data_IF_246494023719
#
_entry.id   IF_246494023719
#
_cell.length_a   1.000
_cell.length_b   1.000
_cell.length_c   1.000
_cell.angle_alpha   90.00
_cell.angle_beta   90.00
_cell.angle_gamma   90.00
#
_symmetry.space_group_name_H-M   'P 1'
#
loop_
_entity.id
_entity.type
_entity.pdbx_description
1 polymer ?
#
# COMPACT_ATOMS: atom_id res chain seq x y z
N UNK A 1 50.21 16.07 -15.14
CA UNK A 1 49.31 15.91 -16.76
C UNK A 1 49.46 14.39 -16.28
N UNK A 2 48.39 13.64 -15.45
CA UNK A 2 48.08 12.05 -15.53
C UNK A 2 46.15 12.09 -15.35
N UNK A 3 45.72 12.11 -16.50
CA UNK A 3 44.48 11.75 -15.94
C UNK A 3 43.95 10.35 -15.85
N UNK A 4 43.88 9.49 -14.68
CA UNK A 4 43.01 8.55 -15.24
C UNK A 4 41.85 8.27 -15.26
N UNK A 5 40.99 7.97 -16.26
CA UNK A 5 39.52 7.65 -15.94
C UNK A 5 39.80 5.94 -15.17
N UNK A 6 38.11 5.90 -14.72
CA UNK A 6 37.78 4.48 -14.71
C UNK A 6 36.53 4.70 -14.12
N UNK A 7 35.72 5.15 -14.96
CA UNK A 7 33.98 4.36 -14.33
C UNK A 7 33.48 4.18 -15.64
N UNK A 8 33.56 2.51 -15.73
CA UNK A 8 32.48 2.10 -16.64
C UNK A 8 32.52 0.01 -15.64
N UNK A 9 32.30 0.23 -14.12
CA UNK A 9 32.05 -1.28 -14.23
C UNK A 9 30.58 -1.55 -14.80
N UNK A 10 29.95 -1.90 -16.09
CA UNK A 10 28.51 -2.56 -16.04
C UNK A 10 28.44 -3.78 -15.42
N UNK A 11 27.47 -3.36 -14.25
CA UNK A 11 26.70 -4.17 -13.85
C UNK A 11 25.63 -4.82 -14.39
N UNK A 12 25.99 -5.94 -15.62
CA UNK A 12 25.18 -6.64 -15.62
C UNK A 12 25.02 -7.85 -14.48
N UNK A 13 23.69 -7.12 -13.60
CA UNK A 13 23.22 -8.60 -12.67
C UNK A 13 22.15 -9.26 -13.82
N UNK A 14 22.03 -9.88 -14.26
CA UNK A 14 21.05 -11.30 -14.40
C UNK A 14 20.57 -11.61 -12.96
N UNK A 15 19.51 -10.94 -13.08
CA UNK A 15 18.30 -11.00 -11.92
C UNK A 15 17.96 -12.24 -12.19
N UNK A 16 18.62 -13.54 -11.64
CA UNK A 16 18.22 -14.94 -10.95
C UNK A 16 16.49 -14.43 -9.76
N UNK A 17 15.73 -13.98 -9.98
CA UNK A 17 14.50 -13.83 -9.05
C UNK A 17 14.24 -15.16 -8.67
N UNK A 18 13.93 -15.40 -7.54
CA UNK A 18 13.00 -16.48 -7.08
C UNK A 18 11.57 -16.05 -7.78
N UNK A 19 10.42 -16.86 -7.60
CA UNK A 19 9.21 -16.89 -8.54
C UNK A 19 8.34 -16.15 -7.77
N UNK A 20 8.45 -14.81 -8.00
CA UNK A 20 6.72 -14.50 -7.94
C UNK A 20 5.94 -14.52 -9.10
N UNK A 21 5.77 -15.63 -9.36
CA UNK A 21 4.98 -15.99 -10.66
C UNK A 21 3.69 -17.17 -9.63
N UNK A 22 4.00 -17.75 -8.72
CA UNK A 22 2.79 -18.52 -7.71
C UNK A 22 2.54 -17.41 -7.18
N UNK A 23 2.47 -16.15 -7.01
CA UNK A 23 1.74 -15.29 -6.90
C UNK A 23 1.22 -14.14 -7.38
N UNK A 24 1.20 -14.44 -8.48
CA UNK A 24 0.67 -12.98 -9.72
C UNK A 24 0.62 -13.30 -10.79
N UNK A 25 0.09 -14.29 -11.20
CA UNK A 25 0.35 -14.94 -12.95
C UNK A 25 -1.32 -15.24 -13.20
N UNK A 26 -2.33 -14.49 -12.97
CA UNK A 26 -3.95 -14.76 -13.00
C UNK A 26 -4.55 -13.18 -13.12
N UNK A 27 -3.60 -12.46 -13.71
CA UNK A 27 -5.04 -10.91 -14.00
C UNK A 27 -4.81 -10.61 -15.63
N UNK A 28 -5.72 -11.59 -16.49
CA UNK A 28 -6.10 -11.31 -17.62
C UNK A 28 -6.59 -12.17 -18.19
N UNK A 29 -7.97 -12.53 -17.77
CA UNK A 29 -9.61 -12.87 -17.98
C UNK A 29 -10.59 -12.27 -17.11
N UNK A 30 -11.41 -11.40 -17.05
CA UNK A 30 -12.92 -10.99 -16.73
C UNK A 30 -13.25 -11.80 -16.68
N UNK A 31 -14.39 -12.00 -15.95
CA UNK A 31 -15.44 -11.02 -15.35
C UNK A 31 -15.82 -10.52 -14.27
N UNK A 32 -16.27 -9.06 -14.48
CA UNK A 32 -16.93 -8.18 -13.36
C UNK A 32 -17.56 -8.55 -12.29
N UNK A 33 -17.41 -8.46 -11.04
CA UNK A 33 -17.28 -8.45 -9.84
C UNK A 33 -17.41 -6.76 -8.95
N UNK A 34 -18.55 -6.11 -9.06
CA UNK A 34 -18.06 -4.88 -8.68
C UNK A 34 -16.95 -4.45 -7.28
N UNK A 35 -15.94 -4.02 -7.86
CA UNK A 35 -14.65 -3.71 -7.30
C UNK A 35 -14.37 -1.79 -7.12
N UNK A 36 -15.86 -1.38 -7.03
CA UNK A 36 -15.47 0.38 -7.30
C UNK A 36 -14.84 0.93 -6.60
N UNK A 37 -14.62 0.93 -5.33
CA UNK A 37 -13.48 1.29 -4.06
C UNK A 37 -12.06 1.48 -4.29
N UNK A 38 -11.63 0.42 -4.97
CA UNK A 38 -10.15 0.37 -5.05
C UNK A 38 -9.88 0.37 -6.47
N UNK A 39 -11.03 0.37 -7.64
CA UNK A 39 -10.65 0.37 -9.08
C UNK A 39 -10.47 2.08 -9.39
N UNK A 40 -11.03 3.03 -8.32
CA UNK A 40 -11.49 4.16 -8.25
C UNK A 40 -10.43 4.98 -7.87
N UNK A 41 -9.15 4.58 -6.93
CA UNK A 41 -8.29 4.90 -6.65
C UNK A 41 -7.22 4.93 -7.51
N UNK A 42 -6.76 3.24 -8.43
CA UNK A 42 -5.57 3.37 -8.96
C UNK A 42 -5.91 3.08 -10.55
N UNK A 43 -7.35 2.52 -11.12
CA UNK A 43 -7.40 1.94 -12.40
C UNK A 43 -7.04 3.09 -13.45
N UNK A 44 -7.88 4.54 -13.12
CA UNK A 44 -7.77 5.32 -14.40
C UNK A 44 -6.69 6.28 -14.45
N UNK A 45 -5.36 5.87 -14.07
CA UNK A 45 -4.14 6.78 -13.90
C UNK A 45 -3.41 6.11 -14.92
N UNK A 46 -3.37 5.27 -15.55
CA UNK A 46 -2.62 4.57 -16.71
C UNK A 46 -3.56 4.41 -17.97
N UNK A 47 -2.34 5.61 -18.65
CA UNK A 47 -2.47 6.05 -20.33
C UNK A 47 -2.39 4.59 -21.05
N UNK A 48 -2.84 3.73 -22.01
CA UNK A 48 -2.76 2.64 -22.76
C UNK A 48 -1.39 2.48 -23.48
N UNK A 49 -1.04 1.54 -23.41
CA UNK A 49 0.34 0.76 -23.76
C UNK A 49 -0.40 -0.82 -24.11
N UNK A 50 -0.10 -1.08 -25.56
CA UNK A 50 -0.95 -2.38 -25.95
C UNK A 50 -0.38 -4.01 -25.32
N UNK A 51 -1.37 -5.14 -24.69
CA UNK A 51 -0.55 -6.01 -24.48
C UNK A 51 0.27 -7.39 -25.48
N UNK A 52 0.98 -7.94 -25.27
CA UNK A 52 1.60 -9.37 -26.10
C UNK A 52 1.64 -10.29 -25.19
N UNK A 53 1.37 -11.68 -25.83
CA UNK A 53 0.60 -12.32 -25.36
C UNK A 53 1.39 -14.27 -25.01
N UNK A 54 0.66 -14.80 -24.01
CA UNK A 54 0.93 -16.14 -23.00
C UNK A 54 1.73 -17.11 -24.16
N UNK A 55 2.28 -18.21 -22.97
CA UNK A 55 2.41 -19.20 -23.76
C UNK A 55 3.47 -20.24 -22.81
N UNK A 56 2.67 -21.11 -21.93
CA UNK A 56 3.03 -22.44 -21.35
C UNK A 56 3.55 -23.05 -20.35
N UNK A 57 2.79 -23.91 -19.42
CA UNK A 57 3.16 -24.80 -18.48
C UNK A 57 3.13 -25.12 -17.28
N UNK A 58 2.45 -25.57 -16.36
CA UNK A 58 2.36 -26.55 -15.81
C UNK A 58 1.64 -26.74 -14.95
N UNK A 59 1.29 -28.07 -14.90
CA UNK A 59 -0.07 -29.08 -14.20
C UNK A 59 -0.36 -29.16 -12.83
N UNK A 60 -1.31 -28.80 -12.40
CA UNK A 60 -1.36 -28.31 -10.75
C UNK A 60 -2.01 -29.74 -9.45
N UNK A 61 -2.39 -31.26 -10.38
CA UNK A 61 -2.50 -32.68 -9.59
C UNK A 61 -1.18 -33.07 -8.43
N UNK A 62 0.24 -31.91 -8.27
CA UNK A 62 1.34 -32.65 -7.69
C UNK A 62 0.92 -32.45 -6.18
N UNK A 63 0.07 -31.73 -5.62
CA UNK A 63 0.06 -31.30 -4.40
C UNK A 63 -0.77 -31.28 -3.32
N UNK A 64 -1.61 -32.61 -2.86
CA UNK A 64 -2.74 -32.69 -1.93
C UNK A 64 -2.54 -33.83 -0.97
N UNK A 65 -1.51 -34.43 -0.86
CA UNK A 65 -0.69 -34.79 0.27
C UNK A 65 -0.29 -34.36 1.30
N UNK A 66 -0.25 -34.28 3.09
CA UNK A 66 0.49 -34.21 3.74
C UNK A 66 -0.30 -32.58 4.43
N UNK A 67 -1.74 -32.06 5.22
CA UNK A 67 -2.04 -31.68 5.96
C UNK A 67 -2.09 -32.71 6.96
N UNK A 68 -1.14 -32.50 8.63
CA UNK A 68 -1.38 -33.24 9.61
C UNK A 68 -2.79 -32.42 10.48
N UNK A 69 -3.35 -33.36 10.90
CA UNK A 69 -4.88 -33.17 11.90
C UNK A 69 -4.24 -32.93 13.37
N UNK A 70 -4.71 -31.44 13.45
CA UNK A 70 -5.00 -30.88 15.17
C UNK A 70 -6.29 -30.69 15.81
N UNK A 71 -6.70 -32.13 16.29
CA UNK A 71 -7.62 -32.32 17.21
C UNK A 71 -7.28 -32.10 19.14
N UNK A 72 -7.58 -31.47 19.55
CA UNK A 72 -7.18 -30.68 21.03
C UNK A 72 -7.80 -30.22 21.73
N UNK A 73 -9.28 -30.72 22.39
CA UNK A 73 -10.12 -30.38 23.27
C UNK A 73 -9.69 -30.27 24.29
N UNK A 74 -9.84 -29.67 25.31
CA UNK A 74 -11.06 -29.81 26.43
C UNK A 74 -11.71 -28.61 27.20
N UNK A 75 -12.70 -29.10 27.80
CA UNK A 75 -13.98 -28.25 28.48
C UNK A 75 -13.40 -27.89 30.10
N UNK A 76 -14.25 -26.91 30.43
CA UNK A 76 -14.46 -27.29 32.42
C UNK A 76 -15.39 -26.25 32.48
N UNK A 77 -15.82 -26.45 33.45
CA UNK A 77 -17.33 -25.28 33.66
C UNK A 77 -17.48 -24.82 34.78
N UNK A 78 -18.70 -23.82 34.88
CA UNK A 78 -19.55 -23.41 36.00
C UNK A 78 -19.07 -22.09 36.56
N UNK A 79 -19.65 -21.25 36.98
CA UNK A 79 -20.83 -20.84 38.81
C UNK A 79 -21.08 -18.87 38.21
N UNK A 80 -22.37 -19.07 38.62
CA UNK A 80 -23.41 -17.93 39.24
C UNK A 80 -23.09 -16.68 39.01
N UNK A 81 -24.22 -16.01 38.79
CA UNK A 81 -24.82 -15.01 39.05
C UNK A 81 -25.40 -14.40 40.41
N UNK A 82 -26.47 -12.82 40.86
CA UNK A 82 -26.63 -11.91 40.15
C UNK A 82 -26.40 -10.82 40.85
N UNK A 83 -26.63 -9.65 40.12
CA UNK A 83 -26.93 -8.24 41.00
C UNK A 83 -27.26 -7.01 39.52
N UNK A 84 -28.33 -6.99 40.02
CA UNK A 84 -28.58 -5.99 39.50
C UNK A 84 -28.10 -4.27 38.62
N UNK A 85 -27.63 -3.77 37.83
CA UNK A 85 -27.62 -2.60 36.98
C UNK A 85 -28.05 -2.33 35.93
N UNK A 86 -28.85 -1.77 35.33
CA UNK A 86 -29.46 -1.30 33.90
C UNK A 86 -28.43 -0.69 33.10
N UNK A 87 -28.21 -2.14 31.90
CA UNK A 87 -27.63 -1.97 31.11
C UNK A 87 -27.79 -1.71 29.59
N UNK A 88 -26.96 -0.28 29.65
CA UNK A 88 -27.43 0.38 28.50
C UNK A 88 -26.67 -1.08 27.41
N UNK A 89 -27.90 -1.54 26.56
CA UNK A 89 -27.10 -2.45 26.03
C UNK A 89 -26.12 -1.96 24.76
N UNK A 90 -24.79 -1.60 24.54
CA UNK A 90 -24.23 -0.93 23.62
C UNK A 90 -23.95 -2.74 22.95
N UNK A 91 -24.53 -2.86 21.53
CA UNK A 91 -24.39 -3.86 20.67
C UNK A 91 -23.19 -3.84 20.06
N UNK A 92 -22.20 -4.49 21.28
CA UNK A 92 -20.62 -4.15 20.32
C UNK A 92 -20.47 -5.51 19.44
N UNK A 93 -21.08 -5.50 18.73
CA UNK A 93 -20.84 -6.74 17.79
C UNK A 93 -19.68 -6.56 16.73
N UNK A 94 -18.94 -7.06 17.57
CA UNK A 94 -17.67 -7.42 16.68
C UNK A 94 -17.55 -8.28 15.60
N UNK A 95 -17.91 -7.86 14.92
CA UNK A 95 -18.27 -8.81 13.15
C UNK A 95 -17.02 -9.61 12.90
N UNK A 96 -16.81 -10.35 13.22
CA UNK A 96 -15.72 -11.53 12.89
C UNK A 96 -15.88 -11.63 11.24
N UNK A 97 -14.76 -10.84 10.77
CA UNK A 97 -14.76 -11.47 9.49
C UNK A 97 -14.88 -12.69 8.73
N UNK A 98 -15.64 -12.86 7.74
CA UNK A 98 -15.79 -14.11 7.23
C UNK A 98 -15.04 -14.60 6.27
N UNK A 99 -14.59 -15.74 6.05
CA UNK A 99 -12.76 -16.45 5.57
C UNK A 99 -13.39 -15.47 4.03
N UNK A 100 -14.57 -15.79 3.13
CA UNK A 100 -14.47 -14.77 2.28
C UNK A 100 -14.07 -13.04 1.99
N UNK A 101 -14.43 -12.38 2.91
CA UNK A 101 -13.94 -11.11 3.22
C UNK A 101 -12.40 -10.82 3.60
N UNK A 102 -11.89 -11.91 4.05
CA UNK A 102 -10.43 -12.24 4.32
C UNK A 102 -10.00 -12.36 2.81
N UNK A 103 -10.30 -13.24 2.06
CA UNK A 103 -9.88 -13.77 0.72
C UNK A 103 -9.92 -11.94 -0.23
N UNK A 104 -11.51 -11.54 -0.08
CA UNK A 104 -11.47 -11.02 -0.70
C UNK A 104 -10.22 -9.37 -0.55
N UNK A 105 -10.36 -9.10 0.95
CA UNK A 105 -9.25 -8.70 1.43
C UNK A 105 -7.90 -8.69 0.78
N UNK A 106 -7.21 -10.00 0.79
CA UNK A 106 -5.92 -10.18 0.91
C UNK A 106 -5.99 -10.41 -1.01
N UNK A 107 -6.87 -10.45 -1.89
CA UNK A 107 -7.13 -10.43 -3.54
C UNK A 107 -6.34 -8.59 -3.63
N UNK A 108 -7.20 -7.91 -3.04
CA UNK A 108 -7.33 -6.60 -3.19
C UNK A 108 -5.87 -5.57 -2.90
N UNK A 109 -5.34 -6.17 -1.62
CA UNK A 109 -4.16 -6.37 -1.13
C UNK A 109 -2.86 -6.14 -2.09
N UNK A 110 -3.03 -7.33 -2.30
CA UNK A 110 -2.21 -7.76 -3.14
C UNK A 110 -2.45 -7.33 -4.70
N UNK A 111 -3.33 -6.67 -5.71
CA UNK A 111 -3.53 -6.19 -6.44
C UNK A 111 -2.77 -4.49 -6.24
N UNK A 112 -3.13 -4.06 -4.97
CA UNK A 112 -2.56 -2.88 -4.64
C UNK A 112 -1.32 -2.58 -4.20
N UNK A 113 -0.09 -3.74 -4.02
CA UNK A 113 1.12 -3.76 -3.84
C UNK A 113 1.20 -3.92 -5.53
N UNK A 114 0.99 -4.86 -6.30
CA UNK A 114 1.53 -4.95 -7.43
C UNK A 114 1.64 -3.78 -8.74
N UNK A 115 0.39 -3.26 -8.44
CA UNK A 115 0.28 -1.77 -9.18
C UNK A 115 1.16 -0.68 -8.51
N UNK A 116 1.03 -0.63 -6.76
CA UNK A 116 1.90 0.33 -6.33
C UNK A 116 3.23 0.56 -6.56
N UNK A 117 4.01 -0.81 -6.81
CA UNK A 117 5.29 -0.97 -7.16
C UNK A 117 5.73 -0.93 -7.95
N UNK A 118 4.78 -1.79 -9.08
CA UNK A 118 4.93 -1.38 -10.55
C UNK A 118 4.78 0.16 -10.97
N UNK A 119 4.21 1.58 -10.32
CA UNK A 119 3.76 2.60 -10.44
C UNK A 119 4.90 2.88 -10.08
N UNK A 120 5.69 2.88 -8.83
CA UNK A 120 6.99 2.88 -8.34
C UNK A 120 8.15 2.77 -9.30
N UNK A 121 8.47 1.84 -9.95
CA UNK A 121 9.59 1.32 -10.69
C UNK A 121 9.72 2.36 -11.87
N UNK A 122 8.32 2.82 -12.29
CA UNK A 122 7.85 3.17 -13.28
C UNK A 122 8.20 5.00 -13.62
N UNK A 123 8.05 5.56 -12.05
CA UNK A 123 8.00 7.20 -11.62
C UNK A 123 8.93 7.24 -11.91
N UNK A 124 9.46 8.39 -12.79
CA UNK A 124 10.75 9.40 -12.63
C UNK A 124 10.25 10.21 -11.67
N UNK A 125 11.24 10.86 -11.00
CA UNK A 125 11.24 11.96 -10.28
C UNK A 125 11.29 12.70 -10.58
N UNK A 126 9.61 13.71 -10.38
CA UNK A 126 9.14 14.86 -10.83
C UNK A 126 9.64 16.43 -10.58
N UNK A 127 10.79 16.73 -11.24
CA UNK A 127 10.98 18.47 -10.24
C UNK A 127 10.02 19.36 -9.73
N UNK A 128 9.01 19.44 -9.80
CA UNK A 128 8.17 20.19 -9.58
C UNK A 128 7.55 19.73 -8.37
N UNK A 129 7.68 20.84 -7.25
CA UNK A 129 7.04 20.15 -6.04
C UNK A 129 5.47 19.92 -6.05
N UNK A 130 4.76 20.06 -6.40
CA UNK A 130 3.24 20.08 -6.96
C UNK A 130 2.78 18.64 -7.22
N UNK A 131 3.71 17.85 -8.02
CA UNK A 131 3.78 16.43 -8.87
C UNK A 131 4.67 15.60 -8.07
N UNK A 132 5.44 16.36 -7.26
CA UNK A 132 6.27 15.39 -5.82
C UNK A 132 5.18 15.08 -4.95
N UNK A 133 4.94 16.13 -4.68
CA UNK A 133 3.87 16.01 -3.45
C UNK A 133 2.49 14.86 -3.95
N UNK A 134 1.88 15.05 -5.57
CA UNK A 134 0.95 14.08 -5.18
C UNK A 134 1.19 13.07 -5.29
N UNK A 135 2.60 12.89 -5.97
CA UNK A 135 3.35 11.72 -6.13
C UNK A 135 3.38 11.00 -4.58
N UNK A 136 3.66 11.46 -4.20
CA UNK A 136 4.49 11.26 -2.67
C UNK A 136 2.88 11.02 -1.71
N UNK A 137 2.29 11.38 -2.13
CA UNK A 137 0.84 11.32 -1.84
C UNK A 137 -0.13 10.10 -2.27
N UNK A 138 0.65 9.77 -2.96
CA UNK A 138 -0.74 8.17 -3.75
C UNK A 138 0.33 7.33 -2.92
N UNK A 139 1.80 7.46 -2.88
CA UNK A 139 2.67 6.33 -2.07
C UNK A 139 1.93 6.14 -0.80
N UNK A 140 2.12 7.33 0.10
CA UNK A 140 1.58 7.39 1.40
C UNK A 140 -0.33 6.66 1.92
N UNK A 141 -0.39 7.07 0.86
CA UNK A 141 -2.30 5.95 0.75
C UNK A 141 -2.15 4.48 0.35
N UNK A 142 -0.82 4.25 -0.64
CA UNK A 142 -1.01 2.62 -0.48
C UNK A 142 -0.44 1.91 0.57
N UNK A 143 0.78 3.00 0.98
CA UNK A 143 1.53 2.12 2.39
C UNK A 143 0.68 2.18 3.74
N UNK A 144 -0.18 2.85 3.81
CA UNK A 144 -1.32 2.89 4.42
C UNK A 144 -2.17 2.25 4.95
N UNK A 145 -2.80 1.86 3.72
CA UNK A 145 -3.72 0.49 3.35
C UNK A 145 -2.67 -0.51 3.50
N UNK A 146 -2.08 -0.87 2.30
CA UNK A 146 -0.82 -2.01 2.91
C UNK A 146 -0.61 -2.63 4.78
N UNK A 147 -0.17 -1.52 5.29
CA UNK A 147 0.12 -1.55 6.67
C UNK A 147 -0.87 -1.74 7.67
N UNK A 148 -1.82 -0.84 6.98
CA UNK A 148 -3.32 -2.01 8.23
C UNK A 148 -3.41 -2.91 8.00
N UNK A 149 -3.53 -3.38 6.16
CA UNK A 149 -3.88 -4.95 5.89
C UNK A 149 -2.56 -5.52 7.03
N UNK A 150 -1.44 -5.12 6.95
CA UNK A 150 -0.83 -6.09 7.56
C UNK A 150 -0.62 -6.24 8.71
N UNK A 151 -1.03 -4.90 9.62
CA UNK A 151 -1.46 -5.11 11.19
C UNK A 151 -2.65 -6.09 11.30
N UNK A 152 -3.77 -6.26 10.64
CA UNK A 152 -4.62 -6.90 10.33
C UNK A 152 -4.58 -8.49 10.34
N UNK A 153 -3.77 -8.64 9.15
CA UNK A 153 -3.59 -10.21 8.76
C UNK A 153 -2.31 -11.25 9.54
N UNK A 154 -1.30 -10.07 10.13
CA UNK A 154 -0.13 -10.31 11.10
C UNK A 154 0.56 -11.10 10.13
N UNK A 155 1.42 -12.08 10.76
CA UNK A 155 2.23 -13.39 10.43
C UNK A 155 1.71 -14.04 8.64
N UNK A 156 0.51 -14.04 8.42
CA UNK A 156 0.45 -14.67 7.62
C UNK A 156 0.21 -14.06 6.07
N UNK A 157 1.01 -12.54 6.29
CA UNK A 157 1.01 -11.72 5.30
C UNK A 157 2.67 -11.98 4.82
N UNK A 158 3.27 -13.07 5.20
CA UNK A 158 4.81 -13.25 5.11
C UNK A 158 6.09 -11.93 4.84
N UNK A 159 5.95 -11.56 5.03
CA UNK A 159 6.57 -10.15 5.29
C UNK A 159 7.82 -10.34 4.46
N UNK A 160 9.02 -11.09 5.36
CA UNK A 160 10.21 -11.39 4.95
C UNK A 160 10.36 -11.72 4.08
N UNK A 161 9.70 -12.18 3.00
CA UNK A 161 9.68 -12.94 1.70
C UNK A 161 9.65 -11.88 0.05
N UNK A 162 8.46 -10.67 0.87
CA UNK A 162 8.65 -9.73 0.01
C UNK A 162 9.03 -8.32 0.44
N UNK A 163 8.51 -7.72 1.52
CA UNK A 163 8.52 -6.46 1.79
C UNK A 163 9.73 -5.73 1.69
N UNK A 164 10.86 -6.07 2.07
CA UNK A 164 12.12 -5.30 1.54
C UNK A 164 12.55 -5.36 0.01
N UNK A 165 11.82 -5.72 -1.05
CA UNK A 165 11.94 -5.63 -2.28
C UNK A 165 11.07 -4.83 -2.66
N UNK A 166 9.79 -4.75 -2.24
CA UNK A 166 8.86 -3.71 -1.90
C UNK A 166 8.96 -2.43 -1.98
N UNK A 167 9.89 -2.20 -0.77
CA UNK A 167 10.13 -0.53 -0.02
C UNK A 167 11.19 -0.53 -0.84
N UNK A 168 12.29 -1.36 -1.54
CA UNK A 168 13.21 -1.19 -2.14
C UNK A 168 13.04 -0.04 -3.74
N UNK A 169 11.55 -0.58 -4.14
CA UNK A 169 11.57 0.24 -5.40
C UNK A 169 10.81 1.99 -5.43
N UNK A 170 10.98 1.70 -4.12
CA UNK A 170 10.48 3.29 -3.52
C UNK A 170 12.08 4.60 -3.20
N UNK A 171 12.57 4.61 -4.09
CA UNK A 171 13.62 6.21 -4.04
C UNK A 171 12.83 7.17 -3.37
N UNK A 172 12.90 7.58 -2.41
CA UNK A 172 12.43 9.13 -1.38
C UNK A 172 13.75 9.88 -1.49
N UNK A 173 14.66 9.38 -2.19
CA UNK A 173 16.02 10.65 -1.46
C UNK A 173 15.33 12.39 -1.48
N UNK A 174 15.25 12.79 -0.49
CA UNK A 174 15.03 14.20 -0.34
C UNK A 174 15.66 15.45 -1.19
N UNK A 175 17.17 15.05 -1.44
CA UNK A 175 18.13 15.52 -2.67
C UNK A 175 17.00 15.54 -3.95
N UNK A 176 16.50 14.92 -5.01
CA UNK A 176 16.05 14.76 -5.75
C UNK A 176 14.74 15.68 -5.63
N UNK A 177 14.11 15.59 -4.89
CA UNK A 177 12.66 16.15 -4.60
C UNK A 177 12.55 17.60 -4.52
N UNK A 178 13.51 18.24 -3.33
CA UNK A 178 14.16 18.95 -3.33
C UNK A 178 15.12 19.74 -2.92
N UNK A 179 15.30 20.73 -4.34
CA UNK A 179 17.47 21.25 -4.59
C UNK A 179 17.21 22.44 -4.00
N UNK A 180 18.47 22.16 -2.69
CA UNK A 180 19.07 23.11 -1.81
C UNK A 180 19.10 24.65 -2.48
N UNK A 181 18.89 25.64 -1.95
CA UNK A 181 19.53 26.68 -2.51
C UNK A 181 18.57 27.79 -2.58
N UNK A 182 16.75 27.46 -2.53
CA UNK A 182 16.49 28.72 -2.70
C UNK A 182 15.69 29.08 -0.96
N UNK A 183 16.26 30.17 -0.87
CA UNK A 183 15.92 31.05 0.72
C UNK A 183 14.82 31.62 0.61
N UNK A 184 13.78 31.06 0.27
CA UNK A 184 12.80 31.48 -0.16
C UNK A 184 11.79 30.92 1.17
N UNK A 185 10.38 31.00 1.71
CA UNK A 185 10.17 31.17 2.68
C UNK A 185 9.38 29.53 1.71
N UNK A 186 9.48 28.75 3.10
CA UNK A 186 9.00 27.20 2.47
C UNK A 186 7.57 27.14 2.41
N UNK A 187 7.59 27.02 1.03
CA UNK A 187 6.32 26.96 0.16
C UNK A 187 5.14 26.02 0.50
N UNK A 188 3.92 25.50 0.70
CA UNK A 188 3.40 25.07 1.38
C UNK A 188 3.83 23.03 0.66
N UNK A 189 4.09 22.82 -1.03
CA UNK A 189 4.42 22.00 -1.01
C UNK A 189 5.34 21.20 -0.76
N UNK A 190 6.45 22.08 -0.32
CA UNK A 190 7.91 22.20 0.49
C UNK A 190 7.62 21.19 1.92
N UNK A 191 6.93 21.97 2.77
CA UNK A 191 6.54 21.28 3.72
C UNK A 191 5.87 20.50 3.61
N UNK A 192 4.64 20.36 2.71
CA UNK A 192 4.20 18.70 2.71
C UNK A 192 4.82 17.44 2.09
N UNK A 193 5.98 17.68 1.01
CA UNK A 193 6.70 16.87 0.71
C UNK A 193 7.50 16.42 1.77
N UNK A 194 7.96 17.18 2.86
CA UNK A 194 8.91 16.64 3.68
C UNK A 194 8.21 15.81 4.97
N UNK A 195 6.74 16.39 5.19
CA UNK A 195 5.72 15.49 6.15
C UNK A 195 5.82 14.16 5.72
N UNK A 196 5.45 14.25 3.86
CA UNK A 196 4.95 13.04 3.59
C UNK A 196 6.80 11.81 3.49
N UNK A 197 7.42 12.38 3.11
CA UNK A 197 8.97 11.75 3.07
C UNK A 197 9.08 11.06 4.98
N UNK A 198 9.32 11.91 5.76
CA UNK A 198 9.02 11.63 6.98
C UNK A 198 8.10 10.44 7.30
N UNK A 199 6.76 10.06 6.92
CA UNK A 199 5.40 9.31 7.20
C UNK A 199 6.00 8.20 6.91
N UNK A 200 6.49 7.98 5.20
CA UNK A 200 6.79 7.27 4.26
C UNK A 200 8.14 6.55 4.80
N UNK A 201 9.07 7.19 5.64
CA UNK A 201 10.08 6.41 6.04
C UNK A 201 9.58 5.65 7.25
N UNK A 202 8.77 5.94 8.21
CA UNK A 202 8.44 4.72 9.50
C UNK A 202 7.46 4.09 8.26
N UNK A 203 6.65 3.85 7.17
CA UNK A 203 5.80 3.10 6.50
C UNK A 203 6.70 1.84 6.25
N UNK A 204 8.02 2.15 5.47
CA UNK A 204 8.69 1.58 5.13
C UNK A 204 9.41 0.31 6.15
N UNK A 205 9.23 1.05 7.45
CA UNK A 205 9.82 0.06 8.49
C UNK A 205 8.60 -0.94 8.77
N UNK A 206 7.42 -1.13 8.28
CA UNK A 206 6.36 -1.82 8.10
C UNK A 206 5.44 -1.28 9.58
N UNK A 207 6.09 -0.24 9.97
CA UNK A 207 5.40 0.77 11.22
C UNK A 207 4.06 1.59 10.76
N UNK A 208 3.01 1.81 11.49
CA UNK A 208 2.05 2.98 10.66
C UNK A 208 2.79 3.95 11.68
N UNK A 209 3.02 5.51 11.18
CA UNK A 209 2.90 6.82 11.62
C UNK A 209 1.98 6.98 12.71
N UNK A 210 2.07 7.61 13.74
CA UNK A 210 1.04 8.52 14.89
C UNK A 210 -0.37 8.54 14.17
N UNK A 211 -1.87 8.16 14.51
CA UNK A 211 -2.73 8.20 13.92
C UNK A 211 -3.13 9.84 13.53
N UNK A 212 -2.80 10.67 14.76
CA UNK A 212 -3.09 12.45 14.51
C UNK A 212 -2.10 13.03 13.33
N UNK A 213 -0.81 12.12 12.88
CA UNK A 213 -0.19 12.71 11.96
C UNK A 213 -0.58 11.95 10.47
N UNK A 214 -1.40 10.83 10.28
CA UNK A 214 -1.86 10.12 9.16
C UNK A 214 -3.33 11.12 8.71
N UNK A 215 -3.84 11.66 9.89
CA UNK A 215 -5.18 12.32 9.42
C UNK A 215 -4.30 13.81 8.47
N UNK A 216 -3.94 14.46 9.59
CA UNK A 216 -3.24 15.29 9.18
C UNK A 216 -2.58 15.63 7.45
N UNK A 217 -2.13 14.55 7.47
CA UNK A 217 -1.62 14.21 6.08
C UNK A 217 -2.41 14.19 4.87
N UNK A 218 -3.75 13.51 5.04
CA UNK A 218 -4.67 13.24 4.53
C UNK A 218 -5.48 14.28 4.34
N UNK A 219 -5.61 15.24 5.36
CA UNK A 219 -6.38 16.46 5.31
C UNK A 219 -5.78 17.42 4.17
N UNK A 220 -4.14 17.42 4.54
CA UNK A 220 -3.28 18.00 3.31
C UNK A 220 -3.83 17.85 2.13
N UNK A 221 -3.48 16.67 2.06
CA UNK A 221 -3.73 16.29 0.21
C UNK A 221 -5.23 16.42 -0.37
N UNK A 222 -6.12 16.07 0.42
CA UNK A 222 -7.57 16.14 0.45
C UNK A 222 -8.51 17.39 0.67
N UNK A 223 -8.16 18.01 1.70
CA UNK A 223 -8.90 18.92 2.02
C UNK A 223 -8.66 20.24 2.16
N UNK A 224 -6.90 20.57 2.08
CA UNK A 224 -5.99 21.82 1.79
C UNK A 224 -6.59 22.60 0.47
N UNK A 225 -7.06 23.79 0.61
CA UNK A 225 -7.13 24.34 -0.78
C UNK A 225 -6.05 24.50 -1.58
N UNK A 226 -4.72 24.28 -1.30
CA UNK A 226 -4.01 23.86 -1.88
C UNK A 226 -3.42 22.50 -2.38
N UNK A 227 -4.54 21.58 -2.23
CA UNK A 227 -4.02 20.09 -2.30
C UNK A 227 -3.30 19.94 -3.92
N UNK A 228 -2.71 18.88 -3.86
CA UNK A 228 -2.33 18.83 -5.44
C UNK A 228 -3.08 18.23 -6.74
N UNK A 229 -2.84 18.58 -7.61
CA UNK A 229 -4.01 18.95 -8.58
C UNK A 229 -4.78 17.43 -9.09
N UNK A 230 -4.11 16.22 -9.11
CA UNK A 230 -5.03 14.87 -9.21
C UNK A 230 -5.67 14.04 -7.93
N UNK A 231 -5.56 15.17 -7.08
CA UNK A 231 -6.15 14.39 -5.35
C UNK A 231 -7.48 15.39 -5.46
N UNK A 232 -7.62 16.35 -6.30
CA UNK A 232 -8.68 17.50 -6.11
C UNK A 232 -9.67 16.95 -6.93
N UNK A 233 -9.54 15.53 -8.17
CA UNK A 233 -10.73 14.93 -8.49
C UNK A 233 -11.75 14.41 -8.05
N UNK A 234 -13.24 14.41 -8.46
CA UNK A 234 -14.47 14.12 -7.33
C UNK A 234 -14.32 12.59 -7.14
N UNK A 235 -13.38 12.36 -7.73
CA UNK A 235 -13.44 10.65 -6.86
C UNK A 235 -13.07 10.56 -5.33
N UNK A 236 -12.06 11.56 -5.23
CA UNK A 236 -11.49 12.12 -3.61
C UNK A 236 -12.51 12.25 -2.65
N UNK A 237 -14.09 13.08 -3.23
CA UNK A 237 -14.83 13.67 -2.53
C UNK A 237 -15.16 12.72 -1.28
N UNK A 238 -15.47 11.27 -1.24
CA UNK A 238 -15.71 10.64 0.09
C UNK A 238 -14.70 10.62 0.93
N UNK A 239 -13.38 11.16 0.20
CA UNK A 239 -12.32 11.26 1.71
C UNK A 239 -12.30 12.63 2.12
N UNK A 240 -12.86 13.78 1.47
CA UNK A 240 -12.95 15.09 1.60
C UNK A 240 -14.69 15.37 2.84
N UNK A 241 -15.25 14.99 2.58
CA UNK A 241 -16.90 14.26 3.12
C UNK A 241 -16.81 13.95 4.66
N UNK A 242 -15.89 12.96 4.65
CA UNK A 242 -15.20 12.53 6.39
C UNK A 242 -14.34 13.00 6.53
N UNK A 243 -13.60 14.21 6.33
CA UNK A 243 -12.77 15.05 6.68
C UNK A 243 -13.38 16.38 7.36
N UNK A 244 -14.54 16.68 7.40
CA UNK A 244 -15.47 17.27 7.66
C UNK A 244 -15.88 16.96 8.86
N UNK A 245 -15.83 15.78 9.05
CA UNK A 245 -16.24 14.98 10.47
C UNK A 245 -17.98 15.66 10.82
N UNK A 246 -18.66 15.11 11.56
CA UNK A 246 -20.14 15.02 11.69
C UNK A 246 -20.88 15.76 12.30
#
# INVERSE_FOLDING_TARGET
>A
MFLNDAFTTSRVYALDAPPLRQLFEVASAEPAVDSDILFTLLGNCLGRGDPLPAAHALDPEAWLEEIPDASGKTEDEEKAQPASSEAVKADDKQSVLSQEEVNSLVMELEKLIGMSWRQAELSKPKRRPVYAAETLGRHLLAFDAIVCGIQLLGDKMQLPLWWNQYVAAFDHSPSHLLPYGSPKPEGIYRMMIRRLLGALEIYKRGKRPPLPEVIALKTMLFAHKDAPGRLKDHKWDPWREDAKGP
#
